data_IF_624187598822
#
_entry.id   IF_624187598822
#
_cell.length_a   1.000
_cell.length_b   1.000
_cell.length_c   1.000
_cell.angle_alpha   90.00
_cell.angle_beta   90.00
_cell.angle_gamma   90.00
#
_symmetry.space_group_name_H-M   'P 1'
#
loop_
_entity.id
_entity.type
_entity.pdbx_description
1 polymer ?
#
# COMPACT_ATOMS: atom_id res chain seq x y z
N UNK A 1 4.80 6.32 -4.21
CA UNK A 1 5.21 5.01 -3.30
C UNK A 1 3.88 4.34 -3.19
N UNK A 2 2.80 5.04 -2.55
CA UNK A 2 2.13 3.80 -1.92
C UNK A 2 1.49 3.18 -3.16
N UNK A 3 0.75 3.72 -4.18
CA UNK A 3 0.63 2.64 -5.32
C UNK A 3 1.34 1.89 -5.97
N UNK A 4 2.52 1.94 -5.90
CA UNK A 4 3.65 0.99 -5.99
C UNK A 4 3.74 -0.02 -5.35
N UNK A 5 3.45 0.02 -3.83
CA UNK A 5 3.57 -0.80 -3.29
C UNK A 5 2.15 -1.89 -2.79
N UNK A 6 1.14 -0.83 -2.73
CA UNK A 6 0.05 -1.75 -3.35
C UNK A 6 -0.09 -2.39 -4.55
N UNK A 7 0.59 -2.47 -5.42
CA UNK A 7 0.24 -3.36 -6.74
C UNK A 7 1.39 -4.66 -6.65
N UNK A 8 2.74 -3.78 -6.04
CA UNK A 8 4.04 -4.69 -6.11
C UNK A 8 4.30 -5.30 -5.08
N UNK A 9 3.48 -5.15 -4.15
CA UNK A 9 3.67 -5.72 -2.38
C UNK A 9 5.52 -4.85 -1.86
N UNK A 10 5.02 -5.49 -0.83
CA UNK A 10 6.90 -5.15 -0.09
C UNK A 10 7.30 -6.29 0.70
N UNK A 11 8.62 -6.13 0.92
CA UNK A 11 9.43 -7.45 1.63
C UNK A 11 9.39 -7.04 3.23
N UNK A 12 8.94 -8.50 3.52
CA UNK A 12 9.09 -8.49 5.17
C UNK A 12 10.49 -8.15 5.66
N UNK A 13 11.61 -8.35 5.21
CA UNK A 13 12.67 -8.25 5.72
C UNK A 13 13.27 -9.45 7.07
N UNK A 14 12.84 -10.66 6.48
CA UNK A 14 13.17 -11.92 7.64
C UNK A 14 14.13 -12.14 7.69
N UNK A 15 15.10 -12.24 6.40
CA UNK A 15 16.45 -12.78 5.94
C UNK A 15 17.69 -12.21 6.93
N UNK A 16 17.12 -11.10 7.61
CA UNK A 16 18.18 -10.19 9.00
C UNK A 16 18.37 -11.13 9.80
N UNK A 17 19.75 -10.93 10.30
CA UNK A 17 20.06 -11.92 11.61
C UNK A 17 19.21 -10.19 12.32
N UNK A 18 18.07 -10.48 13.08
CA UNK A 18 17.67 -9.68 14.12
C UNK A 18 18.38 -8.77 15.05
N UNK A 19 19.78 -8.87 15.06
CA UNK A 19 20.70 -8.31 16.04
C UNK A 19 20.24 -6.66 16.54
N UNK A 20 19.65 -5.96 15.00
CA UNK A 20 19.23 -4.66 15.49
C UNK A 20 18.09 -4.51 16.06
N UNK A 21 17.15 -5.39 16.31
CA UNK A 21 15.97 -5.53 17.38
C UNK A 21 16.32 -5.39 18.71
N UNK A 22 17.81 -5.59 19.16
CA UNK A 22 18.18 -5.83 20.95
C UNK A 22 17.70 -4.61 21.69
N UNK A 23 16.64 -4.99 22.70
CA UNK A 23 16.18 -4.63 24.00
C UNK A 23 16.53 -4.95 25.03
N UNK A 24 16.40 -4.07 25.99
CA UNK A 24 16.75 -4.27 27.24
C UNK A 24 15.71 -4.01 28.50
N UNK A 25 15.43 -5.31 28.68
CA UNK A 25 14.85 -5.36 29.88
C UNK A 25 14.98 -5.58 31.64
N UNK A 26 14.26 -5.36 32.35
CA UNK A 26 13.97 -5.23 33.47
C UNK A 26 13.06 -6.35 34.34
N UNK A 27 13.59 -7.19 35.04
CA UNK A 27 12.38 -7.88 35.92
C UNK A 27 13.12 -7.71 37.40
N UNK A 28 12.10 -7.59 38.42
CA UNK A 28 12.74 -7.78 39.65
C UNK A 28 12.62 -9.27 40.46
N UNK A 29 13.65 -10.10 40.44
CA UNK A 29 13.99 -11.20 41.04
C UNK A 29 14.23 -11.37 42.71
N UNK A 30 13.09 -12.04 43.20
CA UNK A 30 13.72 -11.60 44.92
C UNK A 30 14.30 -10.59 45.46
N UNK A 31 13.73 -9.44 44.66
CA UNK A 31 13.44 -7.97 45.73
C UNK A 31 14.94 -7.65 44.70
N UNK A 32 15.39 -8.01 44.03
CA UNK A 32 16.68 -7.97 43.43
C UNK A 32 16.46 -7.51 41.78
N UNK A 33 16.94 -6.15 41.41
CA UNK A 33 16.58 -6.06 39.76
C UNK A 33 17.66 -6.55 38.77
N UNK A 34 16.80 -7.03 37.58
CA UNK A 34 18.08 -8.08 36.89
C UNK A 34 17.45 -7.87 35.66
N UNK A 35 18.57 -7.16 34.77
CA UNK A 35 18.45 -7.01 33.72
C UNK A 35 18.86 -7.72 32.23
N UNK A 36 18.46 -8.13 31.21
CA UNK A 36 18.49 -9.50 30.22
C UNK A 36 17.73 -8.58 28.94
N UNK A 37 18.51 -8.78 28.10
CA UNK A 37 18.19 -8.79 26.65
C UNK A 37 16.79 -9.98 25.95
N UNK A 38 15.68 -9.15 25.11
CA UNK A 38 15.24 -9.79 24.22
C UNK A 38 15.79 -9.50 22.65
N UNK A 39 15.18 -10.49 21.90
CA UNK A 39 15.22 -10.22 20.75
C UNK A 39 14.23 -10.39 19.59
N UNK A 40 13.65 -9.63 18.52
CA UNK A 40 12.91 -9.95 17.82
C UNK A 40 12.72 -11.49 17.15
N UNK A 41 11.85 -12.10 17.62
CA UNK A 41 11.43 -13.79 17.09
C UNK A 41 10.58 -13.71 15.84
N UNK A 42 11.15 -14.30 15.26
CA UNK A 42 10.72 -14.74 13.63
C UNK A 42 9.19 -14.90 13.69
N UNK A 43 8.75 -15.79 15.16
CA UNK A 43 7.48 -16.46 14.95
C UNK A 43 6.51 -15.27 15.69
N UNK A 44 6.90 -14.06 15.48
CA UNK A 44 5.90 -12.97 15.62
C UNK A 44 5.03 -12.59 14.50
N UNK A 45 5.63 -12.86 13.74
CA UNK A 45 5.23 -12.91 12.04
C UNK A 45 4.12 -13.81 11.57
N UNK A 46 4.44 -14.52 12.14
CA UNK A 46 2.94 -15.87 12.40
C UNK A 46 1.93 -15.64 13.17
N UNK A 47 0.46 -16.42 13.29
CA UNK A 47 -0.55 -16.10 13.84
C UNK A 47 -0.52 -17.89 13.84
N UNK A 48 -1.53 -18.32 15.23
CA UNK A 48 -1.94 -19.40 14.83
C UNK A 48 -3.91 -19.71 15.36
N UNK A 49 -4.46 -19.87 13.72
CA UNK A 49 -5.99 -19.86 14.55
C UNK A 49 -6.45 -20.70 14.96
N UNK A 50 -7.49 -20.38 15.55
CA UNK A 50 -8.55 -21.47 16.28
C UNK A 50 -8.82 -22.61 15.55
N UNK A 51 -8.75 -23.27 14.50
CA UNK A 51 -8.39 -24.52 13.73
C UNK A 51 -6.78 -25.17 14.09
N UNK A 52 -6.31 -24.12 14.41
CA UNK A 52 -4.45 -24.41 14.41
C UNK A 52 -3.67 -24.27 13.53
N UNK A 53 -4.48 -23.99 12.53
CA UNK A 53 -3.02 -23.99 11.63
C UNK A 53 -2.42 -22.24 11.71
N UNK A 54 -1.66 -22.36 11.00
CA UNK A 54 -0.46 -21.08 11.15
C UNK A 54 -0.61 -20.71 9.51
N UNK A 55 -0.85 -19.23 10.09
CA UNK A 55 -0.65 -18.17 9.21
C UNK A 55 0.41 -17.31 9.09
N UNK A 56 0.21 -16.50 7.97
CA UNK A 56 1.60 -15.51 7.84
C UNK A 56 1.22 -13.97 7.99
N UNK A 57 1.40 -13.60 8.78
CA UNK A 57 1.15 -11.49 9.02
C UNK A 57 1.85 -11.16 7.84
N UNK A 58 1.33 -11.18 6.69
CA UNK A 58 1.98 -10.47 5.66
C UNK A 58 1.74 -8.95 5.69
N UNK A 59 1.22 -8.53 6.87
CA UNK A 59 1.14 -6.84 6.74
C UNK A 59 2.33 -6.52 7.49
N UNK A 60 2.97 -7.36 7.90
CA UNK A 60 3.87 -6.18 8.99
C UNK A 60 5.70 -6.34 8.47
N UNK A 61 6.48 -5.38 8.47
CA UNK A 61 8.12 -5.53 7.96
C UNK A 61 8.36 -4.84 9.09
N UNK A 62 9.76 -5.62 8.97
CA UNK A 62 11.28 -5.59 10.04
C UNK A 62 12.08 -4.56 9.37
N UNK A 63 12.38 -3.40 9.90
CA UNK A 63 13.34 -2.08 9.69
C UNK A 63 14.60 -2.67 10.54
N UNK A 64 15.06 -2.63 9.58
CA UNK A 64 16.69 -2.64 10.35
C UNK A 64 17.14 -1.54 10.89
N UNK A 65 17.25 -0.17 10.40
CA UNK A 65 17.64 1.21 10.41
C UNK A 65 17.00 0.95 12.01
N UNK A 66 16.01 1.12 12.55
CA UNK A 66 15.51 1.42 13.61
C UNK A 66 15.05 0.53 14.43
N UNK A 67 15.34 -1.19 14.47
CA UNK A 67 15.25 -2.43 15.00
C UNK A 67 13.71 -2.91 15.19
N UNK A 68 12.86 -2.13 14.95
CA UNK A 68 11.61 -2.44 14.84
C UNK A 68 10.77 -3.00 14.01
N UNK A 69 9.20 -3.02 14.20
CA UNK A 69 8.30 -3.84 13.25
C UNK A 69 7.54 -2.69 12.49
N UNK A 70 6.99 -2.53 11.23
CA UNK A 70 6.01 -1.63 10.95
C UNK A 70 4.60 -2.15 10.55
N UNK A 71 3.49 -1.51 10.73
CA UNK A 71 2.65 -2.12 9.91
C UNK A 71 2.54 -1.45 8.80
N UNK A 72 2.61 -1.99 7.17
CA UNK A 72 2.90 -1.91 6.19
C UNK A 72 1.41 -0.89 5.95
N UNK A 73 -0.18 -1.68 6.13
CA UNK A 73 -1.24 -0.47 5.64
C UNK A 73 -1.48 0.31 6.31
N UNK A 74 -1.00 0.40 7.85
CA UNK A 74 -1.29 1.15 9.16
C UNK A 74 -0.41 2.74 8.52
N UNK A 75 1.27 2.59 8.24
CA UNK A 75 1.79 3.49 7.85
C UNK A 75 1.54 3.77 6.12
N UNK A 76 1.12 3.16 5.33
CA UNK A 76 0.51 3.83 3.67
C UNK A 76 -0.70 4.79 4.44
N UNK A 77 -1.64 4.52 5.03
CA UNK A 77 -2.68 5.11 5.55
C UNK A 77 -3.05 5.75 6.72
N UNK A 78 -1.88 6.39 7.33
CA UNK A 78 -1.76 7.54 8.20
C UNK A 78 -2.05 6.73 9.36
N UNK A 79 -2.18 6.05 9.87
CA UNK A 79 -2.81 5.41 11.22
C UNK A 79 -1.71 6.14 12.48
N UNK A 80 -2.52 6.34 13.45
CA UNK A 80 -2.05 7.38 14.61
C UNK A 80 -1.32 6.02 15.41
N UNK A 81 -1.65 4.40 15.26
CA UNK A 81 -0.57 3.77 16.32
C UNK A 81 0.79 3.83 16.24
N UNK A 82 1.05 3.30 17.20
CA UNK A 82 3.05 2.93 17.24
C UNK A 82 3.19 2.13 15.96
N UNK A 83 2.53 1.12 15.71
CA UNK A 83 2.80 0.34 14.46
C UNK A 83 3.35 0.78 13.01
N UNK A 84 2.76 2.23 12.90
CA UNK A 84 2.97 3.56 12.01
C UNK A 84 4.00 4.61 11.82
N UNK A 85 4.33 5.02 13.66
CA UNK A 85 4.48 6.26 13.40
C UNK A 85 6.27 5.79 13.88
N UNK A 86 6.38 5.02 15.30
CA UNK A 86 7.68 4.56 15.68
C UNK A 86 7.70 3.87 15.70
N UNK A 87 7.02 2.25 14.77
CA UNK A 87 7.27 1.32 15.24
C UNK A 87 7.45 0.23 16.56
N UNK A 88 7.11 -0.80 16.54
CA UNK A 88 7.02 -1.86 17.51
C UNK A 88 7.80 -2.81 17.85
N UNK A 89 8.56 -2.70 19.29
CA UNK A 89 9.39 -3.13 19.69
C UNK A 89 9.38 -3.86 21.04
N UNK A 90 8.22 -3.81 21.75
CA UNK A 90 7.58 -4.47 22.97
C UNK A 90 7.73 -6.41 22.65
N UNK A 91 8.91 -6.73 22.88
CA UNK A 91 8.78 -8.16 22.87
C UNK A 91 8.67 -9.14 23.76
N UNK A 92 8.11 -7.76 25.09
CA UNK A 92 7.69 -8.38 26.15
C UNK A 92 5.93 -9.05 26.00
N UNK A 93 5.40 -8.41 25.12
CA UNK A 93 4.17 -8.30 24.69
C UNK A 93 3.44 -8.76 23.38
N UNK A 94 4.03 -9.45 23.06
CA UNK A 94 4.42 -10.15 21.42
C UNK A 94 2.19 -9.79 21.26
N UNK A 95 1.53 -10.09 22.25
CA UNK A 95 -0.05 -10.21 22.08
C UNK A 95 -0.69 -8.91 21.24
N UNK A 96 0.37 -7.83 21.75
CA UNK A 96 -0.33 -6.33 21.07
C UNK A 96 -0.15 -6.57 19.93
N UNK A 97 0.59 -7.19 18.78
CA UNK A 97 0.42 -7.56 17.45
C UNK A 97 -0.93 -8.18 17.02
N UNK A 98 -0.92 -9.17 17.74
CA UNK A 98 -2.70 -9.26 17.66
C UNK A 98 -3.89 -8.29 17.95
N UNK A 99 -4.02 -7.65 19.03
CA UNK A 99 -4.75 -6.70 19.44
C UNK A 99 -4.53 -5.74 18.48
N UNK A 100 -3.57 -5.43 17.83
CA UNK A 100 -3.72 -4.64 16.42
C UNK A 100 -3.91 -4.88 15.37
N UNK A 101 -3.82 -6.12 14.91
CA UNK A 101 -4.44 -6.87 13.86
C UNK A 101 -5.80 -7.34 13.77
N UNK A 102 -6.62 -7.16 15.16
CA UNK A 102 -7.76 -7.28 15.43
C UNK A 102 -8.38 -5.32 15.69
N UNK A 103 -7.96 -4.79 15.61
CA UNK A 103 -8.19 -3.27 15.94
C UNK A 103 -9.04 -2.59 14.23
N UNK A 104 -9.91 -1.79 14.78
CA UNK A 104 -10.61 -1.30 13.48
C UNK A 104 -10.18 -0.60 12.38
N UNK A 105 -8.90 0.25 12.94
CA UNK A 105 -7.92 1.08 12.23
C UNK A 105 -7.12 0.27 11.77
N UNK A 106 -6.47 -0.98 11.94
CA UNK A 106 -5.79 -1.45 11.03
C UNK A 106 -7.12 -2.46 9.95
N UNK A 107 -7.99 -2.67 10.23
CA UNK A 107 -8.87 -3.79 9.61
C UNK A 107 -9.22 -2.22 8.40
N UNK A 108 -9.85 -1.12 8.47
CA UNK A 108 -9.66 -0.55 7.72
C UNK A 108 -8.77 0.49 6.91
N UNK A 109 -7.71 0.01 7.05
CA UNK A 109 -6.45 0.66 6.46
C UNK A 109 -5.64 -0.65 5.42
N UNK A 110 -5.99 -1.97 5.98
CA UNK A 110 -6.05 -2.84 5.55
C UNK A 110 -6.51 -3.44 4.15
N UNK A 111 -8.38 -3.12 4.20
CA UNK A 111 -9.04 -2.87 3.10
C UNK A 111 -8.90 -1.72 2.19
N UNK A 112 -8.79 -0.77 2.98
CA UNK A 112 -8.24 0.37 1.89
C UNK A 112 -6.78 0.23 1.33
N UNK A 113 -6.02 -0.67 1.55
CA UNK A 113 -4.87 -1.33 0.57
C UNK A 113 -5.23 -2.03 -0.20
N UNK A 114 -5.81 -2.76 0.31
CA UNK A 114 -6.25 -4.03 -0.96
C UNK A 114 -7.42 -3.82 -1.88
N UNK A 115 -8.37 -2.52 -1.40
CA UNK A 115 -9.08 -1.87 -2.76
C UNK A 115 -8.38 -0.81 -3.58
N UNK A 116 -7.19 -0.18 -2.77
CA UNK A 116 -6.16 0.29 -4.24
C UNK A 116 -5.49 -0.56 -4.86
N UNK A 117 -4.91 -1.57 -4.60
CA UNK A 117 -4.39 -2.75 -5.31
C UNK A 117 -5.11 -3.37 -6.01
N UNK A 118 -6.65 -3.76 -5.68
CA UNK A 118 -7.68 -3.80 -6.98
C UNK A 118 -8.35 -3.26 -8.15
N UNK A 119 -8.09 -1.72 -7.61
CA UNK A 119 -8.27 -1.12 -8.24
C UNK A 119 -7.14 -0.68 -9.73
N UNK A 120 -5.70 -0.76 -8.80
CA UNK A 120 -4.42 -0.60 -9.79
C UNK A 120 -4.20 -1.44 -10.66
N UNK A 121 -4.70 -3.21 -10.05
CA UNK A 121 -4.77 -4.37 -11.22
C UNK A 121 -5.76 -4.41 -11.93
N UNK A 122 -6.89 -4.00 -12.32
CA UNK A 122 -7.83 -3.61 -12.72
C UNK A 122 -7.26 -2.98 -14.59
N UNK A 123 -7.65 -3.76 -15.38
CA UNK A 123 -7.03 -3.71 -17.03
C UNK A 123 -7.71 -2.14 -17.37
N UNK A 124 -8.73 -1.52 -16.36
CA UNK A 124 -9.21 -0.50 -16.64
C UNK A 124 -8.65 1.23 -16.74
N UNK A 125 -7.14 1.12 -16.50
CA UNK A 125 -6.04 2.08 -16.88
C UNK A 125 -5.68 2.29 -18.38
N UNK A 126 -5.44 0.80 -18.61
CA UNK A 126 -5.09 0.77 -20.59
C UNK A 126 -6.32 1.57 -20.83
N UNK A 127 -7.26 0.24 -21.02
CA UNK A 127 -8.94 1.06 -21.38
C UNK A 127 -9.08 2.22 -21.33
N UNK A 128 -9.49 2.52 -20.16
CA UNK A 128 -9.62 4.21 -20.36
C UNK A 128 -8.64 5.38 -21.00
N UNK A 129 -7.84 4.76 -20.90
CA UNK A 129 -6.08 5.27 -21.87
C UNK A 129 -6.56 5.10 -23.24
N UNK A 130 -7.40 4.07 -23.62
CA UNK A 130 -7.56 3.65 -24.89
C UNK A 130 -8.86 4.70 -25.42
N UNK A 131 -9.76 4.57 -24.68
CA UNK A 131 -11.22 5.60 -24.34
C UNK A 131 -10.81 7.21 -24.76
N UNK A 132 -9.53 7.34 -23.86
CA UNK A 132 -9.30 9.01 -24.04
C UNK A 132 -8.62 9.37 -24.68
N UNK A 133 -7.60 8.09 -25.40
CA UNK A 133 -6.83 8.74 -26.81
C UNK A 133 -8.26 8.71 -27.97
N UNK A 134 -8.87 8.37 -28.00
CA UNK A 134 -10.50 7.54 -28.90
C UNK A 134 -10.91 9.15 -29.00
N UNK A 135 -11.09 9.45 -27.71
CA UNK A 135 -12.32 10.85 -27.63
C UNK A 135 -11.63 11.83 -28.39
N UNK A 136 -9.96 12.09 -27.77
CA UNK A 136 -9.17 12.93 -28.66
C UNK A 136 -9.03 13.15 -29.35
N UNK A 137 -8.72 11.87 -30.05
CA UNK A 137 -9.04 11.65 -31.66
C UNK A 137 -10.02 12.41 -32.45
N UNK A 138 -11.19 11.80 -32.22
CA UNK A 138 -12.32 12.13 -32.92
C UNK A 138 -13.10 13.90 -31.93
N UNK A 139 -12.24 13.87 -31.06
CA UNK A 139 -12.93 16.02 -31.02
C UNK A 139 -11.48 16.71 -31.96
N UNK A 140 -10.49 15.75 -32.18
CA UNK A 140 -9.75 16.61 -33.23
C UNK A 140 -10.27 16.71 -34.55
N UNK A 141 -10.86 15.66 -35.27
CA UNK A 141 -11.68 15.24 -36.42
C UNK A 141 -12.78 16.44 -36.50
N UNK A 142 -13.43 16.61 -35.24
CA UNK A 142 -14.52 17.03 -35.21
C UNK A 142 -14.27 18.88 -35.62
N UNK A 143 -13.04 19.01 -34.93
CA UNK A 143 -12.79 20.27 -34.71
C UNK A 143 -11.97 20.58 -36.15
N UNK A 144 -11.31 19.91 -37.15
CA UNK A 144 -11.07 20.26 -38.33
C UNK A 144 -12.65 20.66 -39.32
N UNK A 145 -13.22 19.38 -39.28
CA UNK A 145 -14.52 19.51 -40.09
C UNK A 145 -14.84 20.80 -39.87
N UNK A 146 -15.55 21.53 -38.70
CA UNK A 146 -16.01 22.41 -38.04
C UNK A 146 -15.07 23.81 -38.39
N UNK A 147 -13.77 23.84 -38.41
CA UNK A 147 -12.96 24.58 -39.06
C UNK A 147 -13.14 25.03 -40.71
N UNK A 148 -13.23 23.33 -41.25
CA UNK A 148 -13.55 23.90 -42.88
C UNK A 148 -14.73 24.49 -43.29
N UNK A 149 -15.43 23.81 -42.77
CA UNK A 149 -17.17 24.34 -42.89
C UNK A 149 -17.03 25.99 -42.33
N UNK A 150 -16.90 26.12 -41.46
CA UNK A 150 -16.27 27.69 -41.33
C UNK A 150 -16.00 28.73 -42.06
N UNK A 151 -14.57 28.29 -42.54
CA UNK A 151 -14.26 28.94 -43.80
C UNK A 151 -14.58 28.70 -45.32
N UNK A 152 -15.50 28.18 -45.33
CA UNK A 152 -15.99 27.64 -46.74
C UNK A 152 -17.11 28.76 -46.32
N UNK A 153 -18.14 28.55 -45.25
CA UNK A 153 -18.97 29.56 -45.40
C UNK A 153 -18.85 30.87 -44.85
N UNK A 154 -17.68 31.37 -44.33
CA UNK A 154 -17.25 32.71 -44.36
C UNK A 154 -16.36 33.25 -45.66
N UNK A 155 -15.89 32.58 -46.28
CA UNK A 155 -15.67 32.97 -47.87
C UNK A 155 -16.24 32.90 -48.48
N UNK A 156 -17.98 32.16 -48.95
CA UNK A 156 -18.72 32.07 -49.70
C UNK A 156 -18.77 30.48 -50.56
N UNK A 157 -17.64 29.68 -50.43
CA UNK A 157 -17.47 28.34 -51.13
C UNK A 157 -18.15 27.94 -51.19
N UNK A 158 -18.18 26.99 -52.26
CA UNK A 158 -19.10 25.60 -52.26
C UNK A 158 -18.31 24.51 -51.22
N UNK A 159 -19.12 23.80 -50.72
CA UNK A 159 -19.57 22.98 -50.15
C UNK A 159 -18.90 21.59 -50.47
N UNK A 160 -18.99 21.37 -51.51
CA UNK A 160 -18.56 20.22 -52.20
C UNK A 160 -18.04 20.26 -53.57
N UNK A 161 -16.95 19.85 -53.59
CA UNK A 161 -16.11 19.88 -55.02
C UNK A 161 -17.22 19.80 -56.05
N UNK A 162 -16.25 20.26 -57.16
CA UNK A 162 -17.08 20.22 -58.43
C UNK A 162 -17.18 18.59 -59.03
N UNK A 163 -17.59 17.70 -59.30
CA UNK A 163 -17.43 16.63 -60.16
C UNK A 163 -17.01 16.75 -61.54
N UNK A 164 -15.77 16.58 -61.95
CA UNK A 164 -14.73 16.00 -63.19
C UNK A 164 -16.16 14.99 -63.64
#
# INVERSE_FOLDING_TARGET
MRQYICKNGFSQNLDVKFTASKRLYSVVQKGHFRNYFRYLNIDFFKTVLINGETCQRDYLSYSESTGSIYCVPCLLFENKTNFSKTGFSDWKHPKKISYHENSPEHKLCSYKMKELASDLSKINTKLMHQIETEKKYWISVLTRVCSVVKSLASHGLSFRGDVE
#
